data_IF_721701946193
#
_entry.id   IF_721701946193
#
_cell.length_a   1.000
_cell.length_b   1.000
_cell.length_c   1.000
_cell.angle_alpha   90.00
_cell.angle_beta   90.00
_cell.angle_gamma   90.00
#
_symmetry.space_group_name_H-M   'P 1'
#
loop_
_entity.id
_entity.type
_entity.pdbx_description
1 polymer ?
#
# COMPACT_ATOMS: atom_id res chain seq x y z
N UNK A 1 -23.22 4.26 -7.53
CA UNK A 1 -22.48 4.67 -7.00
C UNK A 1 -21.09 3.96 -6.86
N UNK A 2 -19.83 4.13 -7.12
CA UNK A 2 -18.61 3.13 -6.74
C UNK A 2 -17.65 4.45 -6.50
N UNK A 3 -16.49 3.37 -5.76
CA UNK A 3 -15.59 4.00 -5.42
C UNK A 3 -14.47 3.68 -6.78
N UNK A 4 -13.50 5.24 -6.86
CA UNK A 4 -12.51 5.19 -7.75
C UNK A 4 -11.22 5.39 -6.84
N UNK A 5 -10.10 4.47 -7.09
CA UNK A 5 -8.41 4.55 -6.67
C UNK A 5 -8.05 5.61 -7.90
N UNK A 6 -6.95 6.09 -7.39
CA UNK A 6 -5.93 6.40 -8.04
C UNK A 6 -5.08 6.54 -7.59
N UNK A 7 -3.28 6.01 -8.16
CA UNK A 7 -2.15 5.77 -7.72
C UNK A 7 -2.06 7.78 -7.66
N UNK A 8 -1.30 8.27 -6.64
CA UNK A 8 -0.70 9.79 -6.87
C UNK A 8 0.35 10.01 -6.14
N UNK A 9 1.14 10.35 -6.39
CA UNK A 9 2.39 10.56 -5.69
C UNK A 9 2.83 8.86 -4.13
N UNK A 10 2.76 8.05 -4.75
CA UNK A 10 3.13 6.80 -3.84
C UNK A 10 1.75 6.11 -3.19
N UNK A 11 0.79 7.14 -2.73
CA UNK A 11 -0.40 6.92 -1.80
C UNK A 11 -1.65 6.38 -3.05
N UNK A 12 -2.50 6.26 -2.20
CA UNK A 12 -3.96 5.59 -3.16
C UNK A 12 -4.99 6.89 -2.91
N UNK A 13 -5.73 7.66 -3.57
CA UNK A 13 -6.41 8.48 -3.62
C UNK A 13 -7.85 7.77 -4.04
N UNK A 14 -8.77 7.78 -3.24
CA UNK A 14 -10.02 6.99 -3.07
C UNK A 14 -11.08 8.39 -3.20
N UNK A 15 -11.81 7.78 -4.09
CA UNK A 15 -13.38 9.12 -4.16
C UNK A 15 -13.86 8.17 -4.28
N UNK A 16 -15.69 8.43 -3.82
CA UNK A 16 -16.73 8.29 -4.30
C UNK A 16 -17.23 9.09 -4.69
N UNK A 17 -18.34 8.07 -6.20
CA UNK A 17 -19.00 8.93 -7.12
C UNK A 17 -19.84 8.54 -7.50
N UNK A 18 -21.14 9.22 -7.22
CA UNK A 18 -22.22 8.85 -8.53
C UNK A 18 -22.41 9.29 -9.76
N UNK A 19 -22.65 7.94 -10.41
CA UNK A 19 -22.68 8.49 -11.73
C UNK A 19 -24.48 8.15 -12.17
N UNK A 20 -25.01 9.08 -12.99
CA UNK A 20 -26.62 9.39 -12.78
C UNK A 20 -26.35 9.30 -14.81
N UNK A 21 -26.78 8.31 -15.00
CA UNK A 21 -27.02 7.52 -16.23
C UNK A 21 -27.87 8.83 -17.21
N UNK A 22 -27.56 9.45 -17.90
CA UNK A 22 -28.48 10.33 -18.82
C UNK A 22 -29.23 9.15 -19.83
N UNK A 23 -30.38 9.06 -19.28
CA UNK A 23 -31.48 8.33 -20.06
C UNK A 23 -31.88 9.17 -21.48
N UNK A 24 -31.20 8.62 -22.50
CA UNK A 24 -31.95 8.41 -24.35
C UNK A 24 -30.97 9.79 -24.91
N UNK A 25 -30.84 10.57 -24.16
CA UNK A 25 -29.82 11.49 -24.74
C UNK A 25 -28.73 12.49 -24.71
N UNK A 26 -28.33 12.31 -22.79
CA UNK A 26 -27.79 13.28 -22.30
C UNK A 26 -26.52 12.59 -21.81
N UNK A 27 -25.12 13.27 -21.37
CA UNK A 27 -24.14 13.09 -20.92
C UNK A 27 -24.54 12.54 -19.43
N UNK A 28 -23.69 11.53 -18.96
CA UNK A 28 -24.15 11.19 -17.67
C UNK A 28 -23.32 12.42 -16.78
N UNK A 29 -23.99 12.68 -15.49
CA UNK A 29 -23.64 13.18 -14.55
C UNK A 29 -22.96 13.12 -13.60
N UNK A 30 -21.39 13.16 -13.53
CA UNK A 30 -20.33 13.00 -12.48
C UNK A 30 -20.33 13.72 -11.20
N UNK A 31 -20.74 13.16 -10.47
CA UNK A 31 -20.45 14.21 -8.97
C UNK A 31 -19.61 13.35 -7.57
N UNK A 32 -18.95 13.95 -7.33
CA UNK A 32 -18.21 13.50 -5.88
C UNK A 32 -18.98 13.80 -4.92
N UNK A 33 -18.89 12.36 -4.07
CA UNK A 33 -19.82 12.64 -2.56
C UNK A 33 -18.86 13.24 -1.49
N UNK A 34 -19.20 13.78 -0.50
CA UNK A 34 -18.51 14.48 0.16
C UNK A 34 -17.85 12.94 1.36
N UNK A 35 -16.71 12.95 1.64
CA UNK A 35 -15.92 11.72 2.75
C UNK A 35 -16.94 12.08 4.08
N UNK A 36 -17.45 12.90 4.77
CA UNK A 36 -18.68 12.72 5.51
C UNK A 36 -19.73 12.31 5.59
N UNK A 37 -20.47 11.86 4.10
CA UNK A 37 -21.59 11.39 3.49
C UNK A 37 -21.16 9.58 3.04
N UNK A 38 -20.09 9.45 3.15
CA UNK A 38 -19.47 8.09 2.31
C UNK A 38 -19.76 6.84 3.17
N UNK A 39 -20.28 6.72 4.59
CA UNK A 39 -20.86 5.96 5.12
C UNK A 39 -22.43 5.64 4.78
N UNK A 40 -22.83 6.26 4.61
CA UNK A 40 -24.53 7.04 4.06
C UNK A 40 -24.49 6.19 2.76
N UNK A 41 -24.09 6.97 1.62
CA UNK A 41 -24.44 7.07 0.11
C UNK A 41 -23.33 5.78 -0.16
N UNK A 42 -22.25 5.29 0.55
CA UNK A 42 -21.40 4.10 -0.16
C UNK A 42 -22.16 2.74 -0.38
N UNK A 43 -21.95 2.02 -1.43
CA UNK A 43 -22.68 0.99 -1.71
C UNK A 43 -22.36 -0.38 -0.18
N UNK A 44 -23.59 -0.92 0.20
CA UNK A 44 -23.20 -1.92 0.99
C UNK A 44 -22.21 -2.63 1.59
N UNK A 45 -21.11 -3.35 0.27
CA UNK A 45 -20.39 -3.99 -0.20
C UNK A 45 -18.70 -3.14 0.28
N UNK A 46 -18.89 -1.91 0.52
CA UNK A 46 -18.13 -1.45 0.60
C UNK A 46 -18.06 -0.56 2.21
N UNK A 47 -19.14 -1.15 3.01
CA UNK A 47 -19.21 -0.41 4.20
C UNK A 47 -17.96 -0.72 5.07
N UNK A 48 -17.77 -1.76 5.26
CA UNK A 48 -16.92 -2.68 5.86
C UNK A 48 -15.88 -1.67 5.55
N UNK A 49 -15.03 -1.56 4.33
CA UNK A 49 -14.21 -0.73 4.03
C UNK A 49 -13.83 0.52 4.61
N UNK A 50 -15.43 1.73 4.20
CA UNK A 50 -15.40 3.01 4.84
C UNK A 50 -15.08 3.12 6.18
N UNK A 51 -15.62 2.38 6.50
CA UNK A 51 -15.76 2.01 8.86
C UNK A 51 -14.64 2.21 8.76
N UNK A 52 -12.99 0.89 8.14
CA UNK A 52 -12.08 1.05 8.54
C UNK A 52 -11.15 2.31 8.07
N UNK A 53 -11.74 3.18 7.06
CA UNK A 53 -11.07 3.80 6.30
C UNK A 53 -11.16 5.36 7.25
N UNK A 54 -12.20 5.62 8.21
CA UNK A 54 -13.20 6.31 8.73
C UNK A 54 -12.34 6.43 10.21
N UNK A 55 -12.12 4.90 10.52
CA UNK A 55 -11.80 4.37 12.05
C UNK A 55 -10.39 5.08 11.79
N UNK A 56 -9.30 4.45 10.83
CA UNK A 56 -7.71 5.02 10.57
C UNK A 56 -7.72 6.72 10.15
N UNK A 57 -8.51 7.29 9.94
CA UNK A 57 -8.56 8.95 9.79
C UNK A 57 -9.19 9.23 10.83
N UNK A 58 -9.83 9.32 12.04
CA UNK A 58 -10.01 9.58 13.63
C UNK A 58 -9.04 8.99 14.15
N UNK A 59 -8.35 7.92 14.21
CA UNK A 59 -7.02 7.51 15.27
C UNK A 59 -6.04 8.11 15.14
N UNK A 60 -5.84 9.33 13.70
CA UNK A 60 -4.17 9.81 13.31
C UNK A 60 -3.07 9.36 13.57
N UNK A 61 -3.23 7.88 13.04
CA UNK A 61 -2.06 7.25 13.05
C UNK A 61 -0.97 7.11 12.11
N UNK A 62 0.31 7.29 12.20
CA UNK A 62 1.43 7.55 11.56
C UNK A 62 2.10 5.95 10.88
N UNK A 63 2.06 6.24 9.99
CA UNK A 63 2.66 4.90 9.43
C UNK A 63 4.16 4.96 9.62
N UNK A 64 5.34 4.33 9.74
CA UNK A 64 6.70 3.90 10.12
C UNK A 64 7.36 5.15 9.28
N UNK A 65 6.97 5.52 8.54
CA UNK A 65 7.90 6.75 7.49
C UNK A 65 7.51 8.30 8.43
N UNK A 66 6.37 8.16 9.48
CA UNK A 66 5.76 9.16 10.06
C UNK A 66 4.91 10.18 9.20
N UNK A 67 4.24 9.58 8.01
CA UNK A 67 3.33 10.43 7.31
C UNK A 67 1.95 9.15 7.72
N UNK A 68 0.69 10.28 7.55
CA UNK A 68 -0.50 9.74 8.07
C UNK A 68 -1.58 8.35 7.14
N UNK A 69 -1.42 7.61 8.05
CA UNK A 69 -1.79 6.07 7.49
C UNK A 69 -2.83 6.65 6.75
N UNK A 70 -4.36 7.35 6.77
CA UNK A 70 -5.33 8.05 5.93
C UNK A 70 -5.53 9.14 6.28
N UNK A 71 -5.48 9.86 5.13
CA UNK A 71 -5.81 11.47 5.36
C UNK A 71 -7.17 12.12 4.79
N UNK A 72 -8.19 12.30 5.13
CA UNK A 72 -9.23 13.10 4.47
C UNK A 72 -9.11 14.36 3.93
N UNK A 73 -9.51 14.67 2.69
CA UNK A 73 -10.06 16.37 1.86
C UNK A 73 -11.47 15.90 2.00
N UNK A 74 -12.24 16.97 1.76
CA UNK A 74 -13.92 17.27 1.61
C UNK A 74 -14.18 16.00 0.69
N UNK A 75 -13.94 15.36 -0.85
CA UNK A 75 -14.47 14.50 -1.60
C UNK A 75 -13.36 13.24 -1.27
N UNK A 76 -11.95 12.95 -0.71
CA UNK A 76 -11.42 11.95 -0.82
C UNK A 76 -10.74 11.80 0.39
N UNK A 77 -10.10 10.77 0.19
CA UNK A 77 -9.55 9.73 0.91
C UNK A 77 -8.46 9.63 0.68
N UNK A 78 -7.16 9.60 0.84
CA UNK A 78 -5.58 9.66 0.54
C UNK A 78 -4.88 9.10 1.48
N UNK A 79 -4.47 7.37 1.14
CA UNK A 79 -4.22 6.39 1.84
C UNK A 79 -2.94 6.09 1.87
N UNK A 80 -2.16 5.71 2.70
CA UNK A 80 -0.59 4.89 2.66
C UNK A 80 -0.38 3.95 2.15
N UNK A 81 0.67 3.53 1.52
CA UNK A 81 0.40 2.12 1.03
C UNK A 81 0.46 0.75 2.45
N UNK A 82 1.42 1.28 3.02
CA UNK A 82 0.96 0.29 4.47
C UNK A 82 -0.46 -0.19 4.70
N UNK A 83 -1.41 1.07 4.31
CA UNK A 83 -2.98 0.75 4.85
C UNK A 83 -3.76 -0.18 3.74
N UNK A 84 -3.59 0.51 2.62
CA UNK A 84 -3.94 -0.30 1.39
C UNK A 84 -3.40 -1.90 1.42
N UNK A 85 -2.21 -2.16 1.62
CA UNK A 85 -1.47 -3.35 1.66
C UNK A 85 -2.00 -4.26 2.50
N UNK A 86 -2.52 -4.15 3.43
CA UNK A 86 -3.64 -4.43 4.46
C UNK A 86 -5.22 -5.17 3.99
N UNK A 87 -5.61 -4.43 3.53
CA UNK A 87 -6.86 -4.15 2.99
C UNK A 87 -7.15 -6.25 2.16
N UNK A 88 -8.51 -6.54 2.88
CA UNK A 88 -8.87 -7.76 2.21
C UNK A 88 -8.66 -7.57 0.86
N UNK A 89 -9.28 -8.57 0.07
CA UNK A 89 -9.86 -8.32 -1.36
C UNK A 89 -10.99 -8.18 -1.66
N UNK A 90 -11.83 -8.07 -0.97
CA UNK A 90 -12.90 -7.35 -0.79
C UNK A 90 -12.93 -5.78 -0.54
N UNK A 91 -12.74 -5.70 0.40
CA UNK A 91 -12.53 -4.14 0.84
C UNK A 91 -11.90 -3.32 -0.52
N UNK A 92 -10.73 -3.92 -0.85
CA UNK A 92 -9.86 -3.28 -2.25
C UNK A 92 -10.49 -3.10 -3.15
N UNK A 93 -11.27 -4.16 -3.36
CA UNK A 93 -12.34 -4.45 -4.46
C UNK A 93 -13.31 -3.63 -4.57
N UNK A 94 -14.46 -3.44 -3.15
CA UNK A 94 -14.91 -2.65 -2.76
C UNK A 94 -14.64 -0.66 -2.86
N UNK A 95 -13.14 -0.61 -3.02
CA UNK A 95 -13.21 0.90 -3.12
C UNK A 95 -12.26 1.08 -4.58
N UNK A 96 -12.87 0.02 -5.20
CA UNK A 96 -12.28 0.14 -6.90
C UNK A 96 -10.52 0.40 -7.22
N UNK A 97 -10.03 -0.25 -5.95
CA UNK A 97 -8.50 -1.04 -6.00
C UNK A 97 -8.16 -2.11 -6.92
N UNK A 98 -7.07 -2.56 -7.27
CA UNK A 98 -6.96 -3.39 -7.95
C UNK A 98 -6.67 -4.38 -7.12
N UNK A 99 -6.72 -5.89 -8.02
CA UNK A 99 -6.52 -7.20 -7.26
C UNK A 99 -5.04 -7.06 -6.52
N UNK A 100 -4.83 -7.73 -5.43
CA UNK A 100 -3.12 -8.44 -4.97
C UNK A 100 -2.66 -9.23 -5.97
N UNK A 101 -1.26 -8.81 -6.14
CA UNK A 101 -0.21 -9.48 -7.26
C UNK A 101 -0.14 -11.10 -6.66
N UNK A 102 -0.27 -12.15 -7.54
CA UNK A 102 0.12 -13.72 -6.99
C UNK A 102 1.66 -13.75 -6.98
N UNK A 103 2.33 -12.53 -6.86
CA UNK A 103 3.73 -12.56 -6.68
C UNK A 103 4.55 -12.82 -5.15
N UNK A 104 5.24 -13.68 -5.18
CA UNK A 104 6.43 -13.54 -3.83
C UNK A 104 7.63 -12.39 -4.19
N UNK A 105 7.73 -12.27 -2.98
CA UNK A 105 9.06 -11.18 -2.88
C UNK A 105 10.01 -12.30 -2.35
N UNK A 106 11.21 -12.36 -2.45
CA UNK A 106 11.97 -13.21 -2.02
C UNK A 106 13.25 -12.34 -1.46
N UNK A 107 13.51 -12.74 -0.10
CA UNK A 107 14.60 -12.18 0.23
C UNK A 107 15.92 -13.28 0.45
N UNK A 108 17.11 -12.75 -0.40
CA UNK A 108 17.86 -13.65 -0.29
C UNK A 108 19.46 -13.26 0.55
N UNK A 109 19.70 -12.93 1.76
CA UNK A 109 21.07 -12.91 2.43
C UNK A 109 22.33 -13.39 1.88
N UNK A 110 23.03 -12.42 1.54
CA UNK A 110 24.08 -13.21 0.92
C UNK A 110 25.25 -12.46 1.89
N UNK A 111 26.47 -13.31 2.05
CA UNK A 111 27.62 -13.03 3.01
C UNK A 111 27.03 -13.77 4.32
N UNK A 112 27.97 -12.93 5.48
CA UNK A 112 27.69 -13.59 7.16
C UNK A 112 26.97 -12.16 7.86
N UNK A 113 25.98 -12.08 8.52
CA UNK A 113 25.44 -10.43 9.57
C UNK A 113 26.44 -9.79 9.71
N UNK A 114 27.61 -10.26 10.39
CA UNK A 114 28.52 -9.27 11.14
C UNK A 114 29.73 -9.55 10.24
N UNK A 115 29.97 -9.51 9.01
CA UNK A 115 31.02 -9.18 8.11
C UNK A 115 30.59 -8.16 7.33
N UNK A 116 31.45 -7.22 6.41
CA UNK A 116 30.79 -6.01 5.39
C UNK A 116 30.51 -6.15 4.28
N UNK A 117 30.39 -7.78 3.57
CA UNK A 117 29.63 -7.86 2.80
C UNK A 117 28.28 -8.49 2.62
N UNK A 118 27.60 -8.61 3.67
CA UNK A 118 26.51 -8.85 4.24
C UNK A 118 25.27 -8.29 3.65
N UNK A 119 24.22 -8.44 2.53
CA UNK A 119 23.67 -7.89 1.85
C UNK A 119 22.21 -8.31 1.92
N UNK A 120 21.10 -7.83 1.75
CA UNK A 120 19.77 -8.38 0.91
C UNK A 120 19.24 -8.01 0.14
N UNK A 121 19.56 -9.41 -0.60
CA UNK A 121 19.27 -9.32 -2.33
C UNK A 121 17.89 -9.66 -2.79
N UNK A 122 16.62 -8.48 -2.98
CA UNK A 122 15.38 -8.64 -3.43
C UNK A 122 15.03 -8.84 -4.42
N UNK A 123 14.20 -9.96 -4.63
CA UNK A 123 13.95 -10.31 -5.96
C UNK A 123 12.47 -10.76 -6.18
N UNK A 124 11.38 -10.57 -6.84
CA UNK A 124 9.91 -10.77 -6.93
C UNK A 124 10.19 -12.10 -7.74
N UNK A 125 9.50 -12.83 -7.70
CA UNK A 125 9.11 -14.04 -7.98
C UNK A 125 7.40 -14.51 -8.08
N UNK A 126 6.89 -15.00 -9.60
CA UNK A 126 6.31 -15.73 -9.78
C UNK A 126 5.45 -16.83 -9.04
N UNK A 127 4.33 -17.32 -8.89
CA UNK A 127 3.62 -18.99 -8.09
C UNK A 127 5.11 -19.79 -9.06
N UNK A 128 5.39 -20.01 -10.03
CA UNK A 128 6.03 -21.05 -10.45
C UNK A 128 7.78 -20.81 -9.83
N UNK A 129 8.06 -19.74 -9.06
CA UNK A 129 9.29 -19.98 -8.76
C UNK A 129 10.26 -19.01 -9.46
N UNK A 130 9.60 -18.93 -10.71
CA UNK A 130 10.53 -17.80 -11.82
C UNK A 130 10.60 -16.49 -11.83
N UNK A 131 12.15 -15.39 -11.61
CA UNK A 131 11.78 -14.14 -11.54
C UNK A 131 10.95 -13.40 -12.53
N UNK A 132 10.36 -12.50 -11.38
CA UNK A 132 9.50 -11.47 -12.32
C UNK A 132 10.07 -9.95 -12.61
N UNK A 133 10.38 -9.40 -13.32
CA UNK A 133 10.21 -7.79 -13.28
C UNK A 133 9.24 -7.05 -13.10
N UNK A 134 9.28 -6.41 -12.25
CA UNK A 134 8.09 -5.56 -11.26
C UNK A 134 8.66 -4.11 -11.29
N UNK A 135 7.76 -3.22 -11.70
CA UNK A 135 8.07 -2.34 -11.41
C UNK A 135 7.05 -1.41 -10.75
N UNK A 136 7.75 -1.26 -9.09
CA UNK A 136 6.47 -0.98 -7.54
C UNK A 136 6.65 0.43 -7.50
N UNK A 137 5.34 0.61 -6.78
CA UNK A 137 5.14 2.40 -6.70
C UNK A 137 4.64 2.54 -5.62
N UNK A 138 5.06 2.80 -4.12
CA UNK A 138 3.65 2.83 -3.39
C UNK A 138 3.09 1.24 -2.81
N UNK A 139 1.73 1.04 -2.82
CA UNK A 139 1.62 -0.18 -2.84
C UNK A 139 0.77 -0.74 -4.14
N UNK A 140 1.04 0.14 -5.40
CA UNK A 140 0.94 -0.60 -6.35
C UNK A 140 2.05 -1.25 -7.20
N UNK A 141 1.84 -2.40 -7.85
CA UNK A 141 3.09 -2.90 -8.39
C UNK A 141 2.47 -3.13 -9.96
N UNK A 142 3.58 -2.79 -11.16
CA UNK A 142 3.19 -2.93 -12.50
C UNK A 142 3.62 -4.32 -13.25
N UNK A 143 3.18 -5.06 -13.77
CA UNK A 143 3.40 -7.03 -14.09
C UNK A 143 3.06 -7.36 -15.04
N UNK A 144 3.44 -7.52 -16.18
CA UNK A 144 2.49 -8.22 -17.49
C UNK A 144 1.41 -6.84 -18.06
N UNK A 145 2.09 -6.15 -18.11
CA UNK A 145 1.29 -4.75 -18.59
C UNK A 145 -0.05 -4.63 -17.46
N UNK A 146 -0.44 -4.78 -16.51
CA UNK A 146 -1.48 -4.87 -15.62
C UNK A 146 -0.70 -4.25 -14.39
N UNK A 147 -1.81 -3.50 -13.67
CA UNK A 147 -1.88 -2.93 -12.73
C UNK A 147 -2.45 -3.86 -11.29
N UNK A 148 -1.63 -3.66 -10.35
CA UNK A 148 -1.75 -4.88 -8.81
C UNK A 148 -1.47 -3.73 -7.81
N UNK A 149 -1.98 -4.71 -6.69
CA UNK A 149 -1.87 -4.35 -5.23
C UNK A 149 -0.86 -5.11 -4.60
N UNK A 150 0.22 -4.45 -3.61
CA UNK A 150 1.05 -5.17 -3.33
C UNK A 150 0.52 -5.92 -2.20
N UNK A 151 0.22 -6.95 -1.55
CA UNK A 151 -0.01 -7.38 0.18
C UNK A 151 0.75 -7.11 1.18
N UNK A 152 0.30 -6.94 2.58
CA UNK A 152 1.32 -6.85 3.77
C UNK A 152 2.05 -7.56 3.76
N UNK A 153 1.96 -8.79 3.27
CA UNK A 153 3.60 -9.93 3.27
C UNK A 153 4.14 -9.48 2.95
N UNK A 154 4.32 -8.83 1.41
CA UNK A 154 5.26 -8.36 0.70
C UNK A 154 5.61 -6.81 1.35
N UNK A 155 4.75 -5.94 1.58
CA UNK A 155 5.20 -4.83 1.45
C UNK A 155 5.72 -4.18 2.66
N UNK A 156 5.44 -4.91 3.85
CA UNK A 156 6.67 -5.07 5.25
C UNK A 156 7.96 -5.31 4.95
N UNK A 157 8.02 -6.24 4.02
CA UNK A 157 9.24 -6.98 3.14
C UNK A 157 10.10 -5.95 2.15
N UNK A 158 9.48 -5.57 1.65
CA UNK A 158 9.71 -4.06 0.45
C UNK A 158 10.20 -2.81 0.94
N UNK A 159 9.67 -2.81 1.79
CA UNK A 159 10.26 -1.36 3.33
C UNK A 159 11.29 -1.94 4.01
N UNK A 160 11.46 -2.74 4.00
CA UNK A 160 13.06 -3.21 5.18
C UNK A 160 13.93 -3.67 3.69
N UNK A 161 13.82 -3.77 2.81
CA UNK A 161 14.47 -4.18 1.58
C UNK A 161 15.00 -2.92 0.75
N UNK A 162 14.46 -1.72 0.92
CA UNK A 162 14.56 -0.88 0.30
C UNK A 162 16.15 0.48 1.34
N UNK A 163 16.86 0.04 0.84
CA UNK A 163 18.53 0.72 1.39
C UNK A 163 18.81 1.77 2.19
N UNK A 164 17.39 2.65 2.57
CA UNK A 164 17.33 3.43 3.52
C UNK A 164 17.34 2.83 5.08
N UNK A 165 17.30 1.73 4.98
CA UNK A 165 17.50 1.24 6.62
C UNK A 165 19.26 0.62 7.21
N UNK A 166 19.84 0.61 5.89
CA UNK A 166 21.44 0.51 6.16
C UNK A 166 21.93 1.83 5.97
N UNK A 167 21.51 2.73 6.19
CA UNK A 167 22.05 4.45 6.65
C UNK A 167 21.86 4.74 7.98
N UNK A 168 20.63 3.91 8.48
CA UNK A 168 20.47 4.56 10.22
C UNK A 168 21.46 3.48 11.42
N UNK A 169 21.95 2.72 10.13
CA UNK A 169 23.04 2.21 11.62
C UNK A 169 24.52 3.04 11.29
N UNK A 170 24.97 3.49 12.56
CA UNK A 170 26.14 3.89 12.96
C UNK A 170 26.84 2.54 13.07
N UNK A 171 27.55 1.79 12.17
CA UNK A 171 28.50 1.07 12.82
C UNK A 171 28.79 0.59 14.36
N UNK A 172 27.96 -0.13 15.13
CA UNK A 172 28.18 -0.51 16.30
C UNK A 172 29.82 -0.90 16.32
N UNK A 173 30.39 -0.19 17.34
CA UNK A 173 31.84 -0.17 17.56
C UNK A 173 32.36 -1.10 18.28
N UNK A 174 32.77 -1.89 17.29
CA UNK A 174 33.30 -3.62 18.14
C UNK A 174 33.93 -3.65 19.21
N UNK A 175 33.79 -4.28 19.92
CA UNK A 175 33.85 -5.01 21.10
C UNK A 175 34.51 -4.00 22.24
N UNK A 176 33.88 -3.93 23.40
CA UNK A 176 35.03 -3.65 24.90
C UNK A 176 36.00 -4.93 24.76
N UNK A 177 37.24 -4.53 25.31
CA UNK A 177 37.80 -5.74 25.89
C UNK A 177 37.31 -6.32 26.96
N UNK A 178 37.61 -7.98 27.54
CA UNK A 178 37.03 -8.36 28.73
C UNK A 178 38.11 -8.05 29.53
N UNK A 179 37.88 -7.24 30.88
CA UNK A 179 39.01 -7.50 31.86
C UNK A 179 38.99 -8.53 32.50
N UNK A 180 39.97 -9.49 32.57
CA UNK A 180 40.49 -10.14 33.24
C UNK A 180 40.67 -9.84 34.66
N UNK A 181 40.41 -10.48 35.43
CA UNK A 181 40.44 -10.53 37.35
C UNK A 181 40.04 -12.10 37.74
#
# INVERSE_FOLDING_TARGET
>A
MRFEARHEDGRERIELIRVEGGRFLGKGTRSLIPVDDWIIQAPTAARPAVARLLQAIGDGNNAPDGSAQAEASDNAVCLHPGLVAQLTEGEATSLGLPPVARLALNLQSIGVAHQDDFRIETRWTRPNGLPAGVKQSGARAHFEAKEWRISASASTRCMLGNDSWLDRYPAMPARMPRSAS
#
